data_IF_273274355216
#
_entry.id   IF_273274355216
#
_cell.length_a   1.000
_cell.length_b   1.000
_cell.length_c   1.000
_cell.angle_alpha   90.00
_cell.angle_beta   90.00
_cell.angle_gamma   90.00
#
_symmetry.space_group_name_H-M   'P 1'
#
loop_
_entity.id
_entity.type
_entity.pdbx_description
1 polymer ?
#
# COMPACT_ATOMS: atom_id res chain seq x y z
N UNK A 1 -10.83 -2.16 22.80
CA UNK A 1 -9.88 -2.14 21.93
C UNK A 1 -10.12 -1.10 20.87
N UNK A 2 -9.00 -0.64 21.03
CA UNK A 2 -8.42 0.78 20.62
C UNK A 2 -8.25 1.00 18.85
N UNK A 3 -9.21 1.77 17.80
CA UNK A 3 -9.25 1.58 16.52
C UNK A 3 -7.67 2.38 15.96
N UNK A 4 -6.99 1.48 15.40
CA UNK A 4 -6.09 1.71 14.88
C UNK A 4 -6.08 2.67 13.53
N UNK A 5 -5.82 4.13 13.68
CA UNK A 5 -5.66 4.62 12.73
C UNK A 5 -4.47 5.06 11.26
N UNK A 6 -4.78 3.95 10.76
CA UNK A 6 -4.25 3.58 9.70
C UNK A 6 -4.81 4.11 8.11
N UNK A 7 -4.30 4.99 7.82
CA UNK A 7 -5.04 5.39 6.32
C UNK A 7 -4.75 4.66 5.25
N UNK A 8 -5.93 3.55 4.88
CA UNK A 8 -5.76 2.73 3.71
C UNK A 8 -7.02 2.99 2.67
N UNK A 9 -6.24 3.22 1.65
CA UNK A 9 -7.30 2.87 0.21
C UNK A 9 -6.95 1.36 -0.31
N UNK A 10 -8.46 0.99 -1.06
CA UNK A 10 -8.72 -0.12 -1.53
C UNK A 10 -8.83 0.20 -3.33
N UNK A 11 -7.87 -0.46 -3.70
CA UNK A 11 -7.95 -0.08 -5.59
C UNK A 11 -8.31 -0.86 -5.82
N UNK A 12 -9.92 -1.46 -6.50
CA UNK A 12 -9.51 -2.53 -7.43
C UNK A 12 -10.79 -2.64 -8.44
N UNK A 13 -11.30 -2.95 -9.49
CA UNK A 13 -12.14 -2.46 -10.31
C UNK A 13 -13.81 -3.40 -10.80
N UNK A 14 -13.09 -4.52 -9.32
CA UNK A 14 -13.94 -4.98 -9.11
C UNK A 14 -15.45 -4.69 -7.46
N UNK A 15 -16.39 -3.82 -7.97
CA UNK A 15 -16.54 -3.13 -7.13
C UNK A 15 -17.30 -3.94 -5.85
N UNK A 16 -18.10 -5.02 -6.73
CA UNK A 16 -18.58 -6.05 -5.31
C UNK A 16 -17.48 -6.19 -4.02
N UNK A 17 -15.81 -6.49 -4.64
CA UNK A 17 -15.17 -7.30 -4.13
C UNK A 17 -14.94 -6.52 -3.28
N UNK A 18 -14.10 -5.44 -3.41
CA UNK A 18 -13.69 -4.20 -2.76
C UNK A 18 -14.73 -3.34 -1.77
N UNK A 19 -15.97 -3.33 -2.10
CA UNK A 19 -16.67 -2.56 -1.09
C UNK A 19 -17.00 -3.64 -0.05
N UNK A 20 -17.39 -4.69 -0.18
CA UNK A 20 -17.37 -6.12 0.33
C UNK A 20 -16.05 -6.20 1.70
N UNK A 21 -15.07 -6.17 0.53
CA UNK A 21 -13.58 -6.00 1.94
C UNK A 21 -13.70 -4.58 2.61
N UNK A 22 -13.79 -3.43 1.79
CA UNK A 22 -13.99 -2.28 2.73
C UNK A 22 -14.86 -2.78 3.63
N UNK A 23 -15.75 -3.31 3.63
CA UNK A 23 -17.08 -3.23 5.22
C UNK A 23 -16.47 -4.28 5.92
N UNK A 24 -15.49 -5.67 5.63
CA UNK A 24 -14.80 -6.40 6.77
C UNK A 24 -14.01 -5.53 6.88
N UNK A 25 -12.73 -4.54 6.76
CA UNK A 25 -12.37 -3.90 6.82
C UNK A 25 -12.77 -3.12 8.66
N UNK A 26 -13.64 -2.45 8.43
CA UNK A 26 -14.35 -1.62 8.94
C UNK A 26 -15.03 -2.40 10.20
N UNK A 27 -15.40 -3.43 10.07
CA UNK A 27 -15.42 -4.06 11.22
C UNK A 27 -14.99 -4.96 12.45
N UNK A 28 -13.36 -4.53 11.37
CA UNK A 28 -12.15 -4.94 12.15
C UNK A 28 -11.87 -3.39 13.03
N UNK A 29 -12.57 -2.37 12.87
CA UNK A 29 -12.20 -1.43 12.94
C UNK A 29 -11.22 -0.26 12.02
N UNK A 30 -10.80 -0.65 11.08
CA UNK A 30 -9.96 -0.36 9.87
C UNK A 30 -11.30 0.42 9.05
N UNK A 31 -10.94 1.64 8.90
CA UNK A 31 -11.68 2.56 7.94
C UNK A 31 -10.85 2.57 6.55
N UNK A 32 -11.39 2.47 5.40
CA UNK A 32 -10.80 1.90 4.05
C UNK A 32 -11.86 3.21 3.05
N UNK A 33 -10.68 3.70 2.23
CA UNK A 33 -11.43 4.74 1.24
C UNK A 33 -11.02 3.79 -0.07
N UNK A 34 -11.76 3.73 -0.78
CA UNK A 34 -12.34 3.31 -2.27
C UNK A 34 -12.21 3.86 -3.53
N UNK A 35 -11.32 3.25 -4.62
CA UNK A 35 -11.42 3.64 -5.79
C UNK A 35 -11.26 2.36 -6.45
N UNK A 36 -12.26 2.83 -7.97
CA UNK A 36 -12.39 1.68 -8.52
C UNK A 36 -11.32 1.68 -9.88
N UNK A 37 -10.74 2.61 -9.86
CA UNK A 37 -9.97 2.08 -11.18
C UNK A 37 -8.27 3.48 -11.26
N UNK A 38 -7.52 3.11 -11.91
CA UNK A 38 -6.13 3.70 -11.66
C UNK A 38 -6.11 5.26 -11.94
N UNK A 39 -6.90 6.13 -12.38
CA UNK A 39 -7.09 7.66 -12.28
C UNK A 39 -7.29 7.64 -10.97
N UNK A 40 -8.75 7.21 -10.61
CA UNK A 40 -9.61 7.91 -9.35
C UNK A 40 -8.63 7.25 -7.98
N UNK A 41 -8.23 6.12 -8.05
CA UNK A 41 -6.88 6.09 -7.06
C UNK A 41 -5.63 6.94 -6.87
N UNK A 42 -5.30 7.59 -7.94
CA UNK A 42 -4.29 8.40 -8.15
C UNK A 42 -4.54 9.74 -7.55
N UNK A 43 -5.71 10.19 -7.77
CA UNK A 43 -6.53 10.98 -7.32
C UNK A 43 -6.67 11.06 -5.94
N UNK A 44 -7.12 9.65 -5.57
CA UNK A 44 -7.59 9.79 -3.99
C UNK A 44 -5.99 9.71 -2.57
N UNK A 45 -4.80 9.65 -3.53
CA UNK A 45 -3.44 9.13 -2.86
C UNK A 45 -3.05 10.65 -2.63
N UNK A 46 -3.92 11.77 -3.05
CA UNK A 46 -3.41 13.49 -2.76
C UNK A 46 -3.73 13.34 -1.70
N UNK A 47 -5.05 12.83 -0.78
CA UNK A 47 -5.19 12.77 0.59
C UNK A 47 -4.78 12.00 1.19
N UNK A 48 -3.70 12.52 2.59
CA UNK A 48 -2.94 11.27 3.37
C UNK A 48 -3.20 10.12 3.33
N UNK A 49 -2.78 9.51 2.88
CA UNK A 49 -2.64 7.97 2.61
C UNK A 49 -1.59 6.96 3.33
N UNK A 50 -1.59 5.93 4.08
CA UNK A 50 -0.24 5.19 4.41
C UNK A 50 -0.20 3.78 3.80
N UNK A 51 -1.06 3.08 3.59
CA UNK A 51 -1.06 2.15 2.80
C UNK A 51 -2.10 2.33 1.30
N UNK A 52 -1.77 1.61 0.67
CA UNK A 52 -2.68 0.58 -0.77
C UNK A 52 -2.63 -0.21 -0.73
N UNK A 53 -4.14 -1.16 -0.90
CA UNK A 53 -4.12 -2.41 -1.28
C UNK A 53 -4.66 -2.46 -2.93
N UNK A 54 -3.87 -3.31 -3.63
CA UNK A 54 -4.02 -2.44 -4.74
C UNK A 54 -4.18 -4.00 -6.36
N UNK A 55 -5.13 -4.08 -6.95
CA UNK A 55 -4.90 -4.91 -7.44
C UNK A 55 -4.14 -4.39 -9.03
N UNK A 56 -3.68 -5.98 -9.93
CA UNK A 56 -3.12 -5.73 -10.93
C UNK A 56 -3.79 -5.26 -12.21
N UNK A 57 -4.60 -6.08 -11.95
CA UNK A 57 -5.48 -6.37 -13.74
C UNK A 57 -6.78 -5.67 -13.60
N UNK A 58 -6.58 -4.25 -13.89
CA UNK A 58 -7.30 -3.02 -14.22
C UNK A 58 -7.62 -2.58 -15.42
N UNK A 59 -9.09 -2.66 -16.03
CA UNK A 59 -9.31 -1.82 -17.49
C UNK A 59 -8.36 -0.70 -17.73
N UNK A 60 -8.07 0.01 -18.63
CA UNK A 60 -7.32 1.38 -18.78
C UNK A 60 -5.99 1.39 -18.26
N UNK A 61 -5.77 2.02 -17.26
CA UNK A 61 -4.64 2.37 -15.96
C UNK A 61 -4.32 1.30 -15.29
N UNK A 62 -3.61 0.13 -15.82
CA UNK A 62 -3.56 -1.00 -14.72
C UNK A 62 -2.46 -0.83 -13.52
N UNK A 63 -2.68 -1.67 -12.64
CA UNK A 63 -2.11 -2.13 -10.94
C UNK A 63 -0.63 -1.40 -10.93
N UNK A 64 0.38 -1.70 -12.31
CA UNK A 64 1.81 -1.51 -12.76
C UNK A 64 1.90 -0.08 -12.48
N UNK A 65 0.87 0.61 -13.37
CA UNK A 65 0.88 2.19 -13.98
C UNK A 65 0.69 2.84 -12.39
N UNK A 66 -0.26 2.06 -11.51
CA UNK A 66 -0.57 2.67 -10.46
C UNK A 66 0.66 2.68 -9.57
N UNK A 67 1.23 1.58 -9.48
CA UNK A 67 2.38 1.46 -8.05
C UNK A 67 3.42 2.61 -8.95
N UNK A 68 4.13 2.30 -10.06
CA UNK A 68 4.74 3.69 -10.34
C UNK A 68 4.66 4.66 -10.26
N UNK A 69 3.53 5.29 -10.57
CA UNK A 69 3.19 6.63 -9.98
C UNK A 69 3.23 7.08 -8.43
N UNK A 70 2.33 5.96 -7.89
CA UNK A 70 2.46 6.49 -6.44
C UNK A 70 3.57 6.18 -5.98
N UNK A 71 4.67 5.47 -6.09
CA UNK A 71 6.00 5.37 -5.49
C UNK A 71 6.99 6.54 -6.31
N UNK A 72 6.34 7.17 -7.48
CA UNK A 72 7.48 8.25 -7.80
C UNK A 72 6.83 9.92 -6.82
N UNK A 73 5.62 9.67 -7.13
CA UNK A 73 5.05 11.26 -6.11
C UNK A 73 4.60 10.97 -4.56
N UNK A 74 4.47 9.88 -3.95
CA UNK A 74 4.40 9.65 -2.66
C UNK A 74 5.59 8.56 -2.08
N UNK A 75 6.30 8.49 -2.31
CA UNK A 75 7.69 7.39 -1.69
C UNK A 75 7.20 6.29 -0.57
N UNK A 76 6.56 7.09 0.58
CA UNK A 76 6.15 6.83 1.96
C UNK A 76 5.16 5.77 2.10
N UNK A 77 4.10 6.20 1.40
CA UNK A 77 3.42 5.59 0.98
C UNK A 77 3.46 3.38 0.59
N UNK A 78 2.59 3.05 1.22
CA UNK A 78 3.30 0.99 1.21
C UNK A 78 2.27 1.13 0.57
N UNK A 79 2.68 -0.08 -0.59
CA UNK A 79 1.64 -1.10 -1.30
C UNK A 79 1.83 -2.12 -1.02
N UNK A 80 0.72 -2.74 -1.03
CA UNK A 80 0.35 -4.27 -1.06
C UNK A 80 -0.34 -4.58 -2.05
N UNK A 81 0.06 -5.34 -3.33
CA UNK A 81 -1.17 -6.04 -4.47
C UNK A 81 -1.57 -6.73 -4.19
N UNK A 82 -2.62 -7.10 -3.90
CA UNK A 82 -3.64 -8.25 -3.82
C UNK A 82 -4.61 -8.62 -5.12
N UNK A 83 -4.14 -9.52 -5.31
CA UNK A 83 -4.57 -9.93 -7.05
C UNK A 83 -5.16 -11.20 -7.24
N UNK A 84 -6.03 -11.70 -8.05
CA UNK A 84 -6.55 -13.11 -8.53
C UNK A 84 -5.26 -13.10 -9.46
N UNK A 85 -4.95 -12.75 -10.39
CA UNK A 85 -4.11 -12.73 -11.48
C UNK A 85 -2.31 -12.25 -11.31
N UNK A 86 -1.84 -13.09 -12.33
CA UNK A 86 -0.27 -12.87 -12.26
C UNK A 86 0.59 -14.23 -11.40
N UNK A 87 1.33 -14.46 -11.83
CA UNK A 87 2.81 -15.52 -11.63
C UNK A 87 4.05 -15.13 -10.70
N UNK A 88 5.22 -15.83 -11.21
CA UNK A 88 6.15 -14.97 -10.08
C UNK A 88 6.58 -14.32 -10.75
N UNK A 89 7.03 -13.62 -12.56
CA UNK A 89 7.29 -12.54 -12.85
C UNK A 89 6.58 -11.41 -12.47
N UNK A 90 5.09 -11.60 -12.60
CA UNK A 90 4.80 -10.53 -11.98
C UNK A 90 5.09 -10.04 -10.98
N UNK A 91 4.91 -10.90 -10.08
CA UNK A 91 5.22 -10.83 -8.52
C UNK A 91 6.69 -9.81 -8.30
N UNK A 92 7.95 -10.39 -9.15
CA UNK A 92 9.32 -9.91 -9.02
C UNK A 92 9.08 -8.65 -9.47
N UNK A 93 8.52 -8.23 -10.75
CA UNK A 93 8.29 -7.05 -10.98
C UNK A 93 8.02 -6.25 -10.37
N UNK A 94 6.58 -6.40 -9.17
CA UNK A 94 5.44 -5.67 -8.44
C UNK A 94 6.97 -4.88 -7.58
N UNK A 95 7.90 -6.16 -6.80
CA UNK A 95 8.61 -5.70 -5.54
C UNK A 95 9.84 -4.80 -6.18
N UNK A 96 9.97 -5.45 -7.24
CA UNK A 96 11.19 -4.66 -8.09
C UNK A 96 11.14 -2.94 -8.26
N UNK A 97 9.49 -2.95 -8.46
CA UNK A 97 8.58 -1.48 -8.28
C UNK A 97 9.04 -0.84 -6.93
N UNK A 98 8.93 -1.49 -5.64
CA UNK A 98 8.91 -0.59 -4.59
C UNK A 98 7.33 -1.29 -3.86
N UNK A 99 6.61 -2.55 -4.54
CA UNK A 99 5.60 -2.90 -3.45
C UNK A 99 5.95 -3.73 -2.62
N UNK A 100 5.10 -3.52 -1.20
CA UNK A 100 5.69 -4.03 0.30
C UNK A 100 5.69 -5.19 0.07
N UNK A 101 4.28 -5.79 -0.39
CA UNK A 101 3.93 -7.24 -0.15
C UNK A 101 2.91 -7.86 -1.66
N UNK A 102 2.90 -8.81 -1.59
CA UNK A 102 1.95 -9.28 -3.35
C UNK A 102 1.01 -10.32 -2.41
N UNK A 103 -0.22 -10.38 -2.41
CA UNK A 103 -0.94 -11.61 -2.08
C UNK A 103 -1.81 -11.60 -2.73
N UNK A 104 -2.20 -13.19 -3.33
CA UNK A 104 -3.34 -13.50 -4.04
C UNK A 104 -4.04 -13.94 -3.60
N UNK A 105 -5.67 -13.34 -4.42
CA UNK A 105 -7.05 -13.76 -4.31
C UNK A 105 -6.87 -15.07 -4.55
N UNK A 106 -8.14 -16.28 -3.63
CA UNK A 106 -8.55 -15.95 -2.68
C UNK A 106 -7.97 -15.69 -1.40
N UNK A 107 -7.72 -14.86 -0.05
CA UNK A 107 -6.99 -14.66 0.84
C UNK A 107 -7.97 -14.51 2.10
N UNK A 108 -7.27 -14.81 3.20
CA UNK A 108 -8.03 -14.58 4.66
C UNK A 108 -8.32 -13.19 4.83
N UNK A 109 -8.68 -12.74 5.46
CA UNK A 109 -8.72 -10.86 5.91
C UNK A 109 -8.06 -10.71 7.16
N UNK A 110 -7.64 -11.89 7.86
CA UNK A 110 -6.79 -11.46 9.00
C UNK A 110 -5.30 -11.33 8.02
N UNK A 111 -4.56 -12.46 7.68
CA UNK A 111 -3.49 -12.31 6.46
C UNK A 111 -3.69 -10.97 5.88
N UNK A 112 -4.36 -10.06 5.34
CA UNK A 112 -3.93 -8.90 4.54
C UNK A 112 -4.57 -7.80 5.74
N UNK A 113 -4.85 -7.91 6.76
CA UNK A 113 -4.55 -6.89 7.97
C UNK A 113 -2.93 -7.33 8.32
N UNK A 114 -2.73 -8.32 8.63
CA UNK A 114 -1.57 -8.04 9.15
C UNK A 114 -0.45 -7.51 8.56
N UNK A 115 -0.70 -7.94 7.21
CA UNK A 115 0.28 -7.10 6.21
C UNK A 115 -0.04 -5.57 6.14
N UNK A 116 -1.13 -5.44 6.23
CA UNK A 116 -1.12 -3.95 6.11
C UNK A 116 -0.70 -3.36 7.61
N UNK A 117 -0.80 -3.71 8.62
CA UNK A 117 -0.05 -3.21 10.06
C UNK A 117 1.39 -3.15 9.63
N UNK A 118 1.71 -4.24 9.49
CA UNK A 118 3.63 -4.31 9.03
C UNK A 118 3.77 -3.44 8.77
N UNK A 119 2.91 -2.99 7.49
CA UNK A 119 3.43 -2.18 5.98
C UNK A 119 3.63 -0.69 6.57
N UNK A 120 2.04 -0.60 7.36
CA UNK A 120 2.65 1.28 8.33
C UNK A 120 3.56 0.77 9.48
N UNK A 121 3.80 -0.30 10.28
CA UNK A 121 4.74 0.28 10.99
C UNK A 121 6.02 0.47 10.35
N UNK A 122 6.05 -0.24 9.09
CA UNK A 122 7.48 0.20 8.76
C UNK A 122 7.33 1.26 8.27
N UNK A 123 6.93 1.62 7.35
CA UNK A 123 6.28 3.24 6.98
C UNK A 123 7.15 4.14 8.15
N UNK A 124 6.48 3.99 9.72
CA UNK A 124 6.58 4.68 10.56
C UNK A 124 8.11 5.10 10.93
N UNK A 125 8.72 3.54 11.51
CA UNK A 125 10.10 3.05 11.62
C UNK A 125 11.33 3.74 10.28
N UNK A 126 10.53 3.98 8.97
CA UNK A 126 11.72 4.53 8.30
C UNK A 126 11.57 5.84 8.46
N UNK A 127 10.20 6.70 8.85
CA UNK A 127 10.32 8.14 9.24
C UNK A 127 10.91 8.25 10.14
N UNK A 128 11.16 7.38 10.97
CA UNK A 128 11.87 8.03 12.43
C UNK A 128 13.19 8.32 12.47
N UNK A 129 13.67 6.95 11.32
CA UNK A 129 14.77 6.85 11.42
C UNK A 129 15.62 8.25 10.10
N UNK A 130 14.40 8.17 9.39
CA UNK A 130 15.34 9.30 8.40
C UNK A 130 15.69 11.10 9.50
N UNK A 131 14.86 10.98 9.90
CA UNK A 131 14.46 11.63 11.04
C UNK A 131 15.83 11.71 12.22
N UNK A 132 15.95 11.13 12.97
CA UNK A 132 16.97 10.82 13.62
C UNK A 132 18.29 10.44 13.13
N UNK A 133 17.95 10.56 12.03
CA UNK A 133 20.05 10.69 11.35
C UNK A 133 19.92 12.25 10.97
N UNK A 134 18.61 12.99 10.20
CA UNK A 134 18.94 14.03 10.02
C UNK A 134 19.24 15.17 11.46
N UNK A 135 18.56 14.63 12.35
CA UNK A 135 18.65 15.84 13.65
C UNK A 135 20.05 15.44 14.46
N UNK A 136 19.95 14.45 14.17
CA UNK A 136 21.36 13.84 14.51
C UNK A 136 22.75 14.82 14.20
N UNK A 137 22.58 15.20 12.95
CA UNK A 137 23.69 16.01 12.30
C UNK A 137 24.98 15.27 12.21
N UNK A 138 24.88 13.80 11.89
CA UNK A 138 25.96 12.48 11.28
C UNK A 138 25.54 12.64 9.77
N UNK A 139 25.59 13.53 8.95
CA UNK A 139 25.53 13.02 7.44
C UNK A 139 26.38 12.24 6.81
N UNK A 140 27.63 12.11 6.92
CA UNK A 140 28.84 11.59 6.49
C UNK A 140 28.02 10.01 7.02
N UNK A 141 27.99 9.67 8.63
CA UNK A 141 27.02 8.31 8.36
C UNK A 141 26.40 7.98 8.17
N UNK A 142 25.52 8.78 7.70
CA UNK A 142 23.86 8.33 7.15
C UNK A 142 24.51 7.97 5.89
N UNK A 143 25.09 8.76 4.77
CA UNK A 143 25.97 8.58 3.91
C UNK A 143 26.26 7.25 3.29
N UNK A 144 27.34 6.95 4.30
CA UNK A 144 28.25 5.74 4.55
C UNK A 144 26.77 4.20 4.87
N UNK A 145 25.63 4.95 5.43
CA UNK A 145 24.73 3.29 5.45
C UNK A 145 23.85 3.44 4.02
N UNK A 146 23.63 4.49 3.61
CA UNK A 146 22.90 4.60 2.70
C UNK A 146 23.46 3.78 1.04
#
# INVERSE_FOLDING_TARGET
>A
MTKEDIKILLVDDEKQFVDTLSERLAMRGFEARVAYDGPEALKAVEKPTDVIVLDLRMPGMDGFEVLRNVKKSNPQVQVIILTGHGGDAEEQTAYRMGAYNFLRKPMDIDELLNSIRMAYRDKLENAMVAVSLAEGGDFDSARDVM
#
